data_IF_217077877652
#
_entry.id   IF_217077877652
#
_cell.length_a   1.000
_cell.length_b   1.000
_cell.length_c   1.000
_cell.angle_alpha   90.00
_cell.angle_beta   90.00
_cell.angle_gamma   90.00
#
_symmetry.space_group_name_H-M   'P 1'
#
loop_
_entity.id
_entity.type
_entity.pdbx_description
1 polymer ?
#
# COMPACT_ATOMS: atom_id res chain seq x y z
N UNK A 1 6.29 -38.87 8.90
CA UNK A 1 6.75 -37.49 8.22
C UNK A 1 6.29 -36.10 7.77
N UNK A 2 6.60 -35.17 8.69
CA UNK A 2 6.34 -33.91 8.26
C UNK A 2 6.35 -32.89 7.07
N UNK A 3 5.70 -32.53 6.63
CA UNK A 3 6.03 -32.67 5.16
C UNK A 3 5.59 -30.84 5.16
N UNK A 4 7.42 -29.93 6.22
CA UNK A 4 7.00 -28.96 5.85
C UNK A 4 7.00 -27.88 4.59
N UNK A 5 5.79 -27.61 4.57
CA UNK A 5 5.52 -26.84 3.40
C UNK A 5 6.16 -25.38 3.48
N UNK A 6 7.35 -25.35 2.64
CA UNK A 6 7.91 -24.31 2.50
C UNK A 6 6.84 -22.96 2.02
N UNK A 7 6.58 -22.16 3.22
CA UNK A 7 5.55 -20.79 2.98
C UNK A 7 6.66 -19.82 2.52
N UNK A 8 6.48 -20.03 0.88
CA UNK A 8 6.51 -19.41 -0.19
C UNK A 8 5.93 -18.04 0.89
N UNK A 9 6.93 -17.02 0.82
CA UNK A 9 6.55 -15.89 1.15
C UNK A 9 5.47 -15.30 -0.56
N UNK A 10 4.29 -14.77 0.02
CA UNK A 10 3.10 -14.89 -1.43
C UNK A 10 3.92 -13.39 -2.42
N UNK A 11 4.33 -12.90 -1.11
CA UNK A 11 4.69 -11.20 -1.28
C UNK A 11 6.30 -10.87 -0.78
N UNK A 12 7.03 -10.02 -1.49
CA UNK A 12 8.45 -9.23 -0.90
C UNK A 12 7.80 -8.46 0.53
N UNK A 13 9.30 -8.29 1.30
CA UNK A 13 9.12 -7.76 2.47
C UNK A 13 8.89 -6.59 2.03
N UNK A 14 8.76 -5.89 1.00
CA UNK A 14 8.51 -4.18 0.74
C UNK A 14 6.87 -4.20 0.43
N UNK A 15 6.45 -5.18 -0.06
CA UNK A 15 4.79 -5.60 -0.27
C UNK A 15 3.92 -5.23 1.07
N UNK A 16 4.70 -6.19 1.90
CA UNK A 16 4.38 -6.68 3.25
C UNK A 16 4.23 -5.58 4.31
N UNK A 17 6.20 -4.49 3.90
CA UNK A 17 5.70 -3.20 5.10
C UNK A 17 4.50 -2.25 4.05
N UNK A 18 4.09 -2.09 3.07
CA UNK A 18 3.25 -1.33 2.53
C UNK A 18 1.92 -1.07 3.27
N UNK A 19 1.50 -2.83 3.23
CA UNK A 19 0.06 -3.48 3.74
C UNK A 19 0.32 -3.59 5.13
N UNK A 20 1.43 -3.53 5.84
CA UNK A 20 1.15 -2.74 7.23
C UNK A 20 1.34 -1.58 7.40
N UNK A 21 1.73 -0.65 6.97
CA UNK A 21 1.27 0.63 6.83
C UNK A 21 -0.35 0.76 6.64
N UNK A 22 -1.27 0.02 5.38
CA UNK A 22 -2.19 -0.03 5.04
C UNK A 22 -2.96 0.07 5.75
N UNK A 23 -2.67 -1.37 6.90
CA UNK A 23 -3.57 -1.97 7.89
C UNK A 23 -3.76 -1.35 9.23
N UNK A 24 -2.70 -0.19 9.33
CA UNK A 24 -2.81 0.93 10.69
C UNK A 24 -3.37 1.93 10.22
N UNK A 25 -3.68 2.02 9.00
CA UNK A 25 -4.95 3.36 8.67
C UNK A 25 -6.05 3.08 8.58
N UNK A 26 -6.66 4.15 9.16
CA UNK A 26 -8.35 4.03 8.84
C UNK A 26 -9.11 4.72 8.60
N UNK A 27 -10.41 4.86 7.81
CA UNK A 27 -10.93 5.61 7.35
C UNK A 27 -11.51 6.75 8.41
N UNK A 28 -11.58 7.86 8.55
CA UNK A 28 -11.27 8.90 7.19
C UNK A 28 -10.15 9.58 6.88
N UNK A 29 -9.41 9.34 5.86
CA UNK A 29 -7.60 8.60 6.02
C UNK A 29 -7.45 10.38 6.07
N UNK A 30 -6.32 10.74 7.07
CA UNK A 30 -6.03 12.07 7.17
C UNK A 30 -5.03 12.51 6.20
N UNK A 31 -4.39 13.49 5.64
CA UNK A 31 -3.26 13.68 5.49
C UNK A 31 -1.91 13.08 5.81
N UNK A 32 -1.60 13.25 7.27
CA UNK A 32 0.04 12.34 7.60
C UNK A 32 -0.07 11.12 7.44
N UNK A 33 -1.07 10.18 7.44
CA UNK A 33 -1.52 8.61 6.99
C UNK A 33 -1.24 8.78 5.63
N UNK A 34 -1.76 9.50 4.77
CA UNK A 34 -1.94 9.15 3.26
C UNK A 34 -0.36 9.33 2.90
N UNK A 35 -0.06 10.64 3.11
CA UNK A 35 1.73 10.72 3.25
C UNK A 35 2.67 10.04 3.49
N UNK A 36 2.37 9.19 4.59
CA UNK A 36 3.14 7.73 4.74
C UNK A 36 3.01 6.92 4.08
N UNK A 37 1.60 6.41 3.54
CA UNK A 37 1.55 5.71 3.00
C UNK A 37 2.42 6.08 1.31
N UNK A 38 1.89 6.71 0.75
CA UNK A 38 2.20 7.70 -0.42
C UNK A 38 3.93 7.56 -0.40
N UNK A 39 4.62 7.98 0.19
CA UNK A 39 6.02 8.16 0.95
C UNK A 39 6.75 6.83 0.65
N UNK A 40 5.97 5.22 1.53
CA UNK A 40 6.65 4.00 1.45
C UNK A 40 6.27 3.49 0.05
N UNK A 41 5.18 3.86 -0.57
CA UNK A 41 4.76 2.97 -1.92
C UNK A 41 5.72 3.61 -2.78
N UNK A 42 5.84 5.10 -3.01
CA UNK A 42 6.91 5.67 -3.76
C UNK A 42 8.41 4.82 -3.76
N UNK A 43 8.45 4.41 -2.87
CA UNK A 43 10.23 4.16 -2.22
C UNK A 43 10.12 2.36 -2.86
N UNK A 44 8.91 1.98 -2.81
CA UNK A 44 9.12 0.75 -3.30
C UNK A 44 8.57 0.44 -4.36
N UNK A 45 7.38 0.74 -4.97
CA UNK A 45 6.93 0.77 -6.41
C UNK A 45 7.75 0.15 -7.73
N UNK A 46 8.76 0.38 -7.23
CA UNK A 46 9.63 -0.14 -8.82
C UNK A 46 10.65 -1.08 -8.53
N UNK A 47 10.29 -1.66 -6.84
CA UNK A 47 10.70 -3.09 -6.65
C UNK A 47 9.27 -4.14 -6.88
N UNK A 48 8.33 -3.81 -6.54
CA UNK A 48 7.13 -4.73 -6.85
C UNK A 48 6.70 -5.15 -7.61
N UNK A 49 6.95 -6.45 -7.56
CA UNK A 49 6.31 -7.49 -9.13
C UNK A 49 4.56 -6.28 -9.62
N UNK A 50 4.57 -7.21 -11.13
CA UNK A 50 3.13 -6.69 -11.37
C UNK A 50 1.97 -7.43 -10.24
N UNK A 51 1.52 -8.11 -9.66
CA UNK A 51 0.89 -8.41 -9.37
C UNK A 51 0.58 -7.73 -7.88
N UNK A 52 1.65 -7.49 -7.36
CA UNK A 52 2.16 -6.69 -5.82
C UNK A 52 1.33 -5.09 -6.42
N UNK A 53 1.74 -4.54 -7.67
CA UNK A 53 1.44 -3.53 -8.29
C UNK A 53 0.47 -3.21 -7.99
N UNK A 54 -0.59 -4.54 -8.63
CA UNK A 54 -2.04 -4.39 -8.97
C UNK A 54 -2.81 -4.48 -7.22
N UNK A 55 -1.85 -4.77 -6.74
CA UNK A 55 -2.41 -4.57 -5.07
C UNK A 55 -2.18 -3.93 -4.45
N UNK A 56 -1.57 -2.71 -4.27
CA UNK A 56 -0.97 -1.76 -3.98
C UNK A 56 -1.78 -0.30 -4.99
N UNK A 57 -2.14 -0.94 -5.98
CA UNK A 57 -3.13 0.73 -6.83
C UNK A 57 -4.55 -0.05 -6.36
N UNK A 58 -5.01 -0.81 -5.66
CA UNK A 58 -6.45 -1.26 -5.16
C UNK A 58 -6.13 -0.87 -3.83
N UNK A 59 -5.10 -0.68 -3.07
CA UNK A 59 -5.09 -0.01 -1.87
C UNK A 59 -4.70 2.18 -2.09
N UNK A 60 -4.84 2.41 -2.98
CA UNK A 60 -4.55 3.41 -3.55
C UNK A 60 -6.16 3.99 -4.20
N UNK A 61 -6.97 3.24 -4.07
CA UNK A 61 -8.21 3.53 -4.65
C UNK A 61 -8.85 3.32 -3.35
N UNK A 62 -8.39 2.54 -2.71
CA UNK A 62 -9.18 2.52 -1.34
C UNK A 62 -8.97 3.47 -0.68
N UNK A 63 -7.88 4.21 -0.24
CA UNK A 63 -7.25 5.25 0.22
C UNK A 63 -8.43 6.27 -0.09
N UNK A 64 -8.21 6.86 -1.78
CA UNK A 64 -8.70 8.15 -2.06
C UNK A 64 -10.34 7.80 -2.17
N UNK A 65 -11.13 6.59 -2.17
CA UNK A 65 -12.42 6.68 -1.40
C UNK A 65 -12.66 6.94 -0.13
N UNK A 66 -11.72 7.00 0.84
CA UNK A 66 -12.22 7.15 2.27
C UNK A 66 -11.31 8.06 2.61
N UNK A 67 -10.97 9.06 1.69
CA UNK A 67 -10.23 10.52 2.37
C UNK A 67 -11.23 11.23 3.12
N UNK A 68 -10.22 12.02 3.81
CA UNK A 68 -10.99 12.85 4.80
C UNK A 68 -11.39 14.08 3.77
N UNK A 69 -10.57 14.68 2.55
CA UNK A 69 -10.73 15.62 2.03
C UNK A 69 -10.24 15.10 0.53
N UNK A 70 -10.96 15.50 -0.16
CA UNK A 70 -10.45 15.60 -2.15
C UNK A 70 -9.06 15.76 -2.14
N UNK A 71 -8.80 16.92 -1.77
CA UNK A 71 -7.60 17.76 -1.59
C UNK A 71 -6.32 16.89 -1.45
N UNK A 72 -6.63 15.80 -0.31
CA UNK A 72 -5.44 14.75 0.24
C UNK A 72 -5.23 13.98 -0.84
N UNK A 73 -6.12 13.85 -1.87
CA UNK A 73 -5.71 12.44 -3.09
C UNK A 73 -4.20 13.62 -3.94
N UNK A 74 -4.08 14.52 -3.50
CA UNK A 74 -2.53 15.22 -4.31
C UNK A 74 -1.43 14.68 -3.61
N UNK A 75 -1.59 14.18 -2.52
CA UNK A 75 -0.66 14.14 -1.65
C UNK A 75 -0.28 12.33 -1.76
N UNK A 76 -1.19 11.63 -2.97
CA UNK A 76 -0.84 10.19 -3.65
C UNK A 76 0.53 10.60 -4.63
N UNK A 77 1.15 9.45 -4.27
CA UNK A 77 2.30 9.17 -5.52
C UNK A 77 1.30 9.02 -6.82
N UNK A 78 1.91 9.20 -8.19
CA UNK A 78 1.14 8.52 -9.21
C UNK A 78 -0.40 9.26 -9.53
N UNK A 79 -0.81 9.81 -8.55
CA UNK A 79 -2.34 10.47 -8.91
C UNK A 79 -2.12 11.89 -9.88
N UNK A 80 -2.33 12.10 -10.84
CA UNK A 80 -1.87 13.46 -11.28
C UNK A 80 -3.45 14.19 -12.16
#
# INVERSE_FOLDING_TARGET
MAQTASVRHLYSENFERLADVFSHMQPPFQAPDVKAFSRLYREVHTTLSADEKAHAERMVDLIIEGLSSPAHATLLFGVV
#
